data_IF_650235143385
#
_entry.id   IF_650235143385
#
_cell.length_a   1.000
_cell.length_b   1.000
_cell.length_c   1.000
_cell.angle_alpha   90.00
_cell.angle_beta   90.00
_cell.angle_gamma   90.00
#
_symmetry.space_group_name_H-M   'P 1'
#
loop_
_entity.id
_entity.type
_entity.pdbx_description
1 polymer ?
#
# COMPACT_ATOMS: atom_id res chain seq x y z
N UNK A 1 2.79 -20.21 -8.15
CA UNK A 1 2.22 -20.19 -9.35
C UNK A 1 2.88 -20.06 -10.62
N UNK A 2 2.26 -20.35 -11.28
CA UNK A 2 3.07 -19.78 -12.83
C UNK A 2 1.97 -18.60 -13.18
N UNK A 3 2.49 -17.35 -13.53
CA UNK A 3 1.95 -16.14 -14.19
C UNK A 3 1.23 -16.42 -15.47
N UNK A 4 -0.23 -16.48 -15.67
CA UNK A 4 -1.25 -17.19 -16.95
C UNK A 4 -1.89 -15.60 -16.74
N UNK A 5 -1.72 -14.79 -15.86
CA UNK A 5 -2.65 -13.40 -15.94
C UNK A 5 -3.74 -12.96 -14.89
N UNK A 6 -4.23 -14.30 -14.35
CA UNK A 6 -5.36 -14.35 -13.30
C UNK A 6 -5.08 -14.52 -11.96
N UNK A 7 -3.49 -14.42 -11.55
CA UNK A 7 -3.16 -14.59 -10.44
C UNK A 7 -3.85 -13.49 -9.35
N UNK A 8 -4.15 -14.09 -7.99
CA UNK A 8 -4.49 -13.26 -7.11
C UNK A 8 -3.33 -12.15 -6.49
N UNK A 9 -3.46 -10.97 -6.88
CA UNK A 9 -2.23 -9.74 -5.90
C UNK A 9 -2.56 -10.02 -4.88
N UNK A 10 -3.15 -9.75 -3.69
CA UNK A 10 -3.56 -10.43 -2.41
C UNK A 10 -2.64 -11.63 -2.08
N UNK A 11 -2.96 -12.38 -3.00
CA UNK A 11 -1.75 -13.69 -2.15
C UNK A 11 -0.59 -13.51 -2.11
N UNK A 12 0.03 -14.01 -1.59
CA UNK A 12 1.34 -14.36 -1.31
C UNK A 12 2.40 -15.63 -2.22
N UNK A 13 1.54 -16.16 -2.26
CA UNK A 13 1.97 -17.42 -3.04
C UNK A 13 1.93 -16.97 -4.43
N UNK A 14 1.57 -15.76 -5.36
CA UNK A 14 1.28 -15.49 -6.50
C UNK A 14 2.55 -14.40 -6.53
N UNK A 15 3.29 -14.62 -5.62
CA UNK A 15 4.93 -13.68 -5.93
C UNK A 15 5.69 -14.62 -5.49
N UNK A 16 5.44 -15.76 -5.43
CA UNK A 16 7.03 -17.12 -4.65
C UNK A 16 7.74 -17.39 -6.43
N UNK A 17 7.42 -17.17 -7.40
CA UNK A 17 7.67 -16.94 -8.57
C UNK A 17 8.41 -15.95 -9.46
N UNK A 18 8.61 -14.57 -8.48
CA UNK A 18 8.87 -13.13 -8.88
C UNK A 18 7.70 -12.35 -9.06
N UNK A 19 7.43 -11.55 -9.91
CA UNK A 19 6.28 -10.50 -9.65
C UNK A 19 5.71 -11.06 -10.83
N UNK A 20 4.57 -10.69 -10.68
CA UNK A 20 3.46 -11.55 -11.88
C UNK A 20 2.90 -10.28 -12.69
N UNK A 21 4.03 -9.83 -13.59
CA UNK A 21 3.79 -8.88 -14.41
C UNK A 21 2.42 -8.93 -15.79
N UNK A 22 2.20 -10.30 -16.30
CA UNK A 22 1.02 -10.36 -16.94
C UNK A 22 -0.32 -10.31 -16.43
N UNK A 23 -0.41 -10.49 -15.05
CA UNK A 23 -1.51 -9.96 -14.00
C UNK A 23 -1.40 -9.12 -14.04
N UNK A 24 -0.70 -8.08 -13.48
CA UNK A 24 -0.57 -6.08 -13.79
C UNK A 24 -0.93 -5.75 -14.89
N UNK A 25 -0.21 -6.25 -16.22
CA UNK A 25 -0.58 -5.62 -17.56
C UNK A 25 -1.99 -6.00 -17.62
N UNK A 26 -2.69 -6.56 -17.21
CA UNK A 26 -4.39 -7.55 -17.27
C UNK A 26 -4.74 -6.25 -16.35
N UNK A 27 -4.75 -6.60 -15.41
CA UNK A 27 -5.84 -5.56 -14.86
C UNK A 27 -5.02 -4.04 -15.02
N UNK A 28 -3.84 -3.42 -15.16
CA UNK A 28 -4.00 -2.07 -15.82
C UNK A 28 -4.69 -1.52 -17.20
N UNK A 29 -5.22 -2.85 -17.75
CA UNK A 29 -6.11 -2.44 -19.07
C UNK A 29 -7.27 -2.75 -18.46
N UNK A 30 -7.69 -3.75 -17.79
CA UNK A 30 -9.28 -4.05 -17.93
C UNK A 30 -9.58 -3.95 -16.54
N UNK A 31 -9.03 -3.80 -15.55
CA UNK A 31 -9.85 -3.89 -14.39
C UNK A 31 -9.00 -3.12 -13.31
N UNK A 32 -8.38 -2.15 -13.64
CA UNK A 32 -7.22 -1.10 -12.74
C UNK A 32 -7.41 -0.65 -11.78
N UNK A 33 -8.57 -1.16 -11.03
CA UNK A 33 -9.29 -0.65 -9.30
C UNK A 33 -10.03 -2.27 -9.09
N UNK A 34 -9.33 -3.20 -9.00
CA UNK A 34 -9.58 -4.23 -8.71
C UNK A 34 -10.05 -4.77 -7.35
N UNK A 35 -11.61 -5.29 -7.30
CA UNK A 35 -12.12 -5.83 -6.05
C UNK A 35 -11.33 -6.95 -5.26
N UNK A 36 -10.94 -7.18 -4.48
CA UNK A 36 -10.57 -9.10 -3.69
C UNK A 36 -11.56 -8.74 -2.61
N UNK A 37 -12.07 -10.06 -2.60
CA UNK A 37 -13.20 -10.42 -1.69
C UNK A 37 -12.08 -11.36 -0.18
N UNK A 38 -12.68 -10.94 0.75
CA UNK A 38 -11.91 -11.39 1.80
C UNK A 38 -11.82 -12.80 2.15
N UNK A 39 -9.98 -13.53 2.28
CA UNK A 39 -10.65 -14.37 2.65
C UNK A 39 -9.97 -14.97 4.68
N UNK A 40 -9.59 -16.37 4.75
CA UNK A 40 -9.23 -16.60 5.88
C UNK A 40 -7.98 -15.46 6.46
N UNK A 41 -7.07 -14.99 6.07
CA UNK A 41 -5.72 -13.74 6.08
C UNK A 41 -6.14 -12.58 6.29
N UNK A 42 -7.04 -11.93 5.19
CA UNK A 42 -7.26 -10.75 5.17
C UNK A 42 -8.69 -10.42 4.77
N UNK A 43 -8.95 -9.11 5.36
CA UNK A 43 -10.30 -8.36 5.06
C UNK A 43 -10.26 -8.27 3.47
N UNK A 44 -11.54 -7.81 2.78
CA UNK A 44 -11.23 -7.38 1.15
C UNK A 44 -10.97 -5.71 1.22
N UNK A 45 -10.56 -5.77 -0.11
CA UNK A 45 -9.65 -4.59 -0.41
C UNK A 45 -9.74 -4.19 -1.72
N UNK A 46 -9.37 -3.18 -2.05
CA UNK A 46 -9.34 -2.76 -3.57
C UNK A 46 -7.91 -2.52 -4.09
N UNK A 47 -7.29 -3.24 -4.83
CA UNK A 47 -6.05 -3.14 -5.29
C UNK A 47 -6.24 -2.29 -6.80
N UNK A 48 -5.19 -0.70 -6.55
CA UNK A 48 -5.01 -0.02 -7.71
C UNK A 48 -3.63 -0.41 -8.35
N UNK A 49 -3.71 -0.38 -9.62
CA UNK A 49 -2.70 -0.96 -10.28
C UNK A 49 -2.04 0.01 -11.49
N UNK A 50 -2.77 1.49 -11.74
CA UNK A 50 -2.35 2.00 -12.22
C UNK A 50 -1.75 3.18 -11.79
N UNK A 51 -0.33 4.05 -12.20
CA UNK A 51 0.36 4.81 -11.95
C UNK A 51 -0.01 5.95 -11.18
N UNK A 52 -1.10 6.31 -12.53
CA UNK A 52 -1.55 7.85 -12.18
C UNK A 52 -2.79 7.88 -10.92
N UNK A 53 -3.38 5.94 -10.42
CA UNK A 53 -4.20 6.55 -9.78
C UNK A 53 -3.80 6.27 -8.05
N UNK A 54 -2.68 5.79 -8.43
CA UNK A 54 -1.81 5.65 -6.89
C UNK A 54 -1.32 7.30 -6.77
N UNK A 55 -1.20 7.40 -7.47
CA UNK A 55 -0.48 9.45 -7.19
C UNK A 55 -1.12 10.23 -6.95
N UNK A 56 -2.63 9.93 -7.44
CA UNK A 56 -3.67 10.55 -6.84
C UNK A 56 -3.91 10.63 -5.34
N UNK A 57 -3.95 8.94 -5.56
CA UNK A 57 -4.29 8.56 -3.65
C UNK A 57 -3.19 8.63 -2.49
N UNK A 58 -1.99 8.80 -3.07
CA UNK A 58 -1.04 9.29 -2.62
C UNK A 58 -1.12 10.82 -1.79
N UNK A 59 -1.45 11.55 -2.93
CA UNK A 59 -1.63 12.62 -3.01
C UNK A 59 -2.91 13.49 -2.14
N UNK A 60 -3.93 12.85 -1.87
CA UNK A 60 -4.98 12.85 -1.03
C UNK A 60 -4.92 12.45 0.39
N UNK A 61 -4.06 12.44 1.23
CA UNK A 61 -4.66 11.83 2.80
C UNK A 61 -5.43 12.62 3.56
N UNK A 62 -6.42 12.88 3.18
CA UNK A 62 -7.60 13.26 3.80
C UNK A 62 -8.80 12.16 3.57
N UNK A 63 -8.62 11.76 2.28
CA UNK A 63 -9.38 11.01 1.67
C UNK A 63 -8.84 9.08 2.04
N UNK A 64 -7.96 9.19 1.54
CA UNK A 64 -6.57 7.95 1.66
C UNK A 64 -5.89 8.01 3.12
N UNK A 65 -6.06 7.83 4.70
CA UNK A 65 -5.93 7.78 5.55
C UNK A 65 -4.65 6.58 5.88
N UNK A 66 -3.33 7.28 6.33
CA UNK A 66 -2.15 6.07 6.48
C UNK A 66 -2.43 5.84 8.14
N UNK A 67 -3.00 6.84 8.40
CA UNK A 67 -3.36 6.66 10.27
C UNK A 67 -4.25 5.26 10.61
N UNK A 68 -4.87 4.58 9.64
CA UNK A 68 -5.58 3.65 9.63
C UNK A 68 -5.25 2.21 9.70
N UNK A 69 -3.95 2.32 9.38
CA UNK A 69 -3.31 1.14 8.73
C UNK A 69 -2.93 1.25 7.50
N UNK A 70 -1.32 0.58 6.94
CA UNK A 70 -0.78 0.19 6.10
C UNK A 70 -0.58 -1.01 5.20
N UNK A 71 -1.08 -2.11 6.49
CA UNK A 71 -0.74 -3.38 5.90
C UNK A 71 -2.11 -4.08 5.68
N UNK A 72 -1.75 -5.19 4.88
CA UNK A 72 -3.00 -5.81 4.10
C UNK A 72 -3.27 -6.91 5.92
N UNK A 73 -2.54 -7.17 6.14
CA UNK A 73 -3.24 -7.86 7.42
C UNK A 73 -4.12 -7.21 8.49
N UNK A 74 -5.29 -8.04 8.78
CA UNK A 74 -6.03 -7.17 9.92
C UNK A 74 -5.58 -7.05 10.58
N UNK A 75 -5.49 -6.37 11.24
CA UNK A 75 -4.84 -5.94 12.68
C UNK A 75 -5.66 -4.96 13.79
N UNK A 76 -5.90 -5.12 15.19
CA UNK A 76 -6.92 -4.95 15.94
C UNK A 76 -6.02 -3.57 16.53
N UNK A 77 -6.99 -2.79 16.79
CA UNK A 77 -6.71 -1.18 17.03
C UNK A 77 -5.08 -1.02 17.90
N UNK A 78 -5.55 -2.01 18.93
CA UNK A 78 -4.85 -2.01 20.15
C UNK A 78 -3.39 -2.35 19.58
N UNK A 79 -2.83 -3.43 18.67
CA UNK A 79 -1.66 -3.86 17.96
C UNK A 79 -1.26 -2.72 16.84
N UNK A 80 -2.31 -1.92 16.14
CA UNK A 80 -1.65 -0.79 15.44
C UNK A 80 -1.26 0.22 16.28
N UNK A 81 -1.93 0.68 17.49
CA UNK A 81 -1.41 1.74 18.49
C UNK A 81 0.27 1.11 19.12
N UNK A 82 0.47 0.24 19.60
CA UNK A 82 1.38 -0.65 19.78
C UNK A 82 2.53 -0.69 19.19
N UNK A 83 2.00 -0.58 17.65
CA UNK A 83 3.38 -1.12 16.42
C UNK A 83 3.50 0.69 15.17
N UNK A 84 2.45 1.56 15.92
CA UNK A 84 2.53 2.83 15.28
C UNK A 84 4.10 3.46 15.25
N UNK A 85 4.16 3.62 13.97
CA UNK A 85 5.35 4.17 13.47
C UNK A 85 5.52 5.29 13.18
N UNK A 86 6.16 6.44 12.51
CA UNK A 86 6.29 7.62 11.86
C UNK A 86 5.30 7.90 10.57
N UNK A 87 5.14 6.41 9.46
CA UNK A 87 4.87 5.92 8.30
C UNK A 87 3.09 5.71 8.19
N UNK A 88 2.94 5.09 9.67
CA UNK A 88 1.08 5.16 10.01
C UNK A 88 0.79 7.02 10.79
N UNK A 89 1.50 7.72 10.71
CA UNK A 89 0.65 9.07 10.41
C UNK A 89 0.12 9.76 9.48
N UNK A 90 -0.81 10.68 9.70
CA UNK A 90 -1.53 11.76 8.93
C UNK A 90 -1.16 12.86 9.40
N UNK A 91 -1.32 13.97 8.32
CA UNK A 91 -0.83 15.47 8.36
C UNK A 91 -1.82 15.93 9.56
N UNK A 92 -1.17 16.73 10.74
CA UNK A 92 0.08 17.50 10.55
C UNK A 92 1.01 17.10 11.35
N UNK A 93 0.90 15.70 12.13
CA UNK A 93 1.78 15.06 12.78
C UNK A 93 2.64 14.86 11.82
N UNK A 94 2.72 13.81 10.81
CA UNK A 94 3.44 13.26 9.87
C UNK A 94 4.24 14.67 8.71
N UNK A 95 3.41 15.67 8.71
CA UNK A 95 4.25 16.83 8.43
C UNK A 95 5.62 17.12 9.12
N UNK A 96 5.12 17.43 10.39
CA UNK A 96 6.16 17.66 11.82
C UNK A 96 6.78 17.06 10.91
N UNK A 97 6.96 15.71 12.01
CA UNK A 97 7.88 14.45 11.89
C UNK A 97 9.06 14.55 10.76
N UNK A 98 8.02 14.42 9.37
CA UNK A 98 9.49 14.42 8.40
C UNK A 98 9.72 15.72 7.93
N UNK A 99 9.34 16.92 8.47
CA UNK A 99 10.44 18.14 8.75
C UNK A 99 11.91 17.50 9.51
N UNK A 100 11.48 17.13 10.76
CA UNK A 100 12.52 17.61 11.75
C UNK A 100 13.65 16.08 11.22
N UNK A 101 13.03 15.14 10.20
CA UNK A 101 14.13 14.05 10.32
C UNK A 101 14.64 14.22 8.86
N UNK A 102 14.19 14.93 7.55
CA UNK A 102 14.30 14.97 6.50
C UNK A 102 15.88 15.28 6.52
N UNK A 103 16.55 16.39 7.24
CA UNK A 103 17.79 16.92 7.19
C UNK A 103 18.90 16.15 7.55
N UNK A 104 18.46 15.04 8.40
CA UNK A 104 19.65 13.59 8.58
C UNK A 104 19.73 12.72 7.23
N UNK A 105 18.99 12.83 6.28
CA UNK A 105 18.93 12.21 4.92
C UNK A 105 18.85 13.21 3.87
N UNK A 106 19.38 14.32 3.52
CA UNK A 106 19.83 15.45 2.68
C UNK A 106 21.58 15.32 2.43
N UNK A 107 21.63 15.24 1.23
CA UNK A 107 23.23 15.36 1.00
C UNK A 107 23.82 16.73 2.17
N UNK A 108 24.73 16.02 2.24
CA UNK A 108 26.01 17.62 3.24
C UNK A 108 26.15 18.62 2.51
N UNK A 109 25.48 19.80 3.35
CA UNK A 109 25.77 21.14 2.51
C UNK A 109 27.16 21.09 2.73
N UNK A 110 27.60 21.63 1.40
CA UNK A 110 28.88 21.46 0.71
C UNK A 110 29.61 22.88 1.51
#
# INVERSE_FOLDING_TARGET
MIDDGFLNVGDHDSFANGVPHKTFERLRREDPVSWTEPDRRHARFWSVTRHADILAANGTPDVFSSAQGIRIEDQTHEEYLARRTFQETDPPEHRITRKMVNPAFSRPAC
#
